data_IF_846351184755
#
_entry.id   IF_846351184755
#
_cell.length_a   1.000
_cell.length_b   1.000
_cell.length_c   1.000
_cell.angle_alpha   90.00
_cell.angle_beta   90.00
_cell.angle_gamma   90.00
#
_symmetry.space_group_name_H-M   'P 1'
#
loop_
_entity.id
_entity.type
_entity.pdbx_description
1 polymer ?
#
# COMPACT_ATOMS: atom_id res chain seq x y z
N UNK A 1 33.30 -49.83 8.58
CA UNK A 1 32.94 -48.47 9.03
C UNK A 1 33.52 -47.17 8.04
N UNK A 2 32.85 -46.86 7.17
CA UNK A 2 33.20 -45.71 6.28
C UNK A 2 31.73 -44.77 6.22
N UNK A 3 31.98 -43.73 6.70
CA UNK A 3 31.18 -42.35 6.59
C UNK A 3 31.28 -41.71 5.61
N UNK A 4 30.10 -41.77 4.24
CA UNK A 4 30.45 -40.52 3.43
C UNK A 4 29.20 -39.63 3.64
N UNK A 5 29.70 -38.36 4.26
CA UNK A 5 29.00 -36.94 4.47
C UNK A 5 29.26 -36.41 3.01
N UNK A 6 27.54 -36.34 2.70
CA UNK A 6 27.45 -35.57 1.28
C UNK A 6 26.41 -34.33 1.78
N UNK A 7 27.57 -33.11 1.29
CA UNK A 7 27.19 -32.08 1.56
C UNK A 7 25.86 -31.11 0.92
N UNK A 8 25.01 -30.90 0.99
CA UNK A 8 23.48 -30.65 0.49
C UNK A 8 24.18 -29.09 0.36
N UNK A 9 24.32 -28.25 -0.55
CA UNK A 9 24.09 -26.79 -1.26
C UNK A 9 22.67 -26.05 -1.09
N UNK A 10 22.61 -25.53 -0.03
CA UNK A 10 21.20 -25.09 -0.32
C UNK A 10 21.59 -23.48 -0.96
N UNK A 11 20.99 -23.69 -2.38
CA UNK A 11 20.84 -22.32 -3.61
C UNK A 11 19.75 -21.60 -3.05
N UNK A 12 19.85 -20.44 -1.80
CA UNK A 12 19.04 -19.55 -1.68
C UNK A 12 18.76 -18.88 -3.03
N UNK A 13 17.39 -19.12 -4.18
CA UNK A 13 17.25 -18.06 -4.35
C UNK A 13 16.05 -17.09 -4.46
N UNK A 14 17.09 -15.83 -3.93
CA UNK A 14 16.14 -15.06 -3.72
C UNK A 14 14.66 -15.10 -4.49
N UNK A 15 13.93 -15.27 -4.24
CA UNK A 15 12.40 -15.43 -4.67
C UNK A 15 11.85 -13.70 -4.67
N UNK A 16 11.93 -12.91 -5.19
CA UNK A 16 11.10 -11.45 -5.66
C UNK A 16 10.13 -12.65 -5.94
N UNK A 17 9.50 -12.31 -4.58
CA UNK A 17 8.28 -12.87 -4.30
C UNK A 17 7.50 -11.43 -5.08
N UNK A 18 6.38 -11.75 -6.01
CA UNK A 18 5.63 -10.95 -6.78
C UNK A 18 4.68 -10.59 -5.04
N UNK A 19 5.13 -9.29 -4.27
CA UNK A 19 3.53 -8.99 -3.73
C UNK A 19 2.77 -9.18 -4.32
N UNK A 20 1.69 -9.93 -3.04
CA UNK A 20 0.63 -9.95 -3.48
C UNK A 20 -0.55 -8.88 -3.68
N UNK A 21 -0.42 -8.80 -4.66
CA UNK A 21 -1.11 -7.40 -4.51
C UNK A 21 -2.71 -7.75 -4.34
N UNK A 22 -3.10 -6.78 -3.26
CA UNK A 22 -4.67 -6.57 -3.30
C UNK A 22 -4.94 -5.50 -4.08
N UNK A 23 -6.07 -5.19 -4.39
CA UNK A 23 -7.05 -4.12 -5.13
C UNK A 23 -8.29 -3.83 -3.71
N UNK A 24 -8.49 -2.82 -3.26
CA UNK A 24 -9.03 -2.75 -2.23
C UNK A 24 -10.15 -2.16 -2.51
N UNK A 25 -10.57 -1.51 -4.12
CA UNK A 25 -11.99 -1.02 -4.64
C UNK A 25 -12.13 -2.07 -4.96
N UNK A 26 -12.11 -3.70 -4.79
CA UNK A 26 -12.88 -4.63 -5.33
C UNK A 26 -13.73 -5.15 -4.56
N UNK A 27 -15.09 -5.35 -4.59
CA UNK A 27 -15.99 -6.10 -3.84
C UNK A 27 -15.62 -7.25 -2.88
N UNK A 28 -16.19 -7.37 -1.56
CA UNK A 28 -15.04 -8.78 -0.90
C UNK A 28 -13.60 -8.31 -0.35
N UNK A 29 -12.80 -7.26 -0.59
CA UNK A 29 -11.71 -7.17 -0.39
C UNK A 29 -11.00 -7.56 0.51
N UNK A 30 -11.96 -6.65 1.67
CA UNK A 30 -11.90 -6.59 3.13
C UNK A 30 -12.05 -7.62 4.17
N UNK A 31 -12.95 -8.41 3.64
CA UNK A 31 -13.48 -9.98 3.65
C UNK A 31 -12.07 -10.71 3.52
N UNK A 32 -11.57 -10.38 2.41
CA UNK A 32 -10.76 -11.13 2.09
C UNK A 32 -9.21 -10.80 2.89
N UNK A 33 -8.70 -9.63 2.89
CA UNK A 33 -8.18 -8.74 4.03
C UNK A 33 -8.33 -9.90 5.50
N UNK A 34 -9.06 -9.47 5.75
CA UNK A 34 -9.83 -10.28 7.40
C UNK A 34 -9.49 -11.62 7.46
N UNK A 35 -9.71 -12.84 6.31
CA UNK A 35 -9.13 -14.38 6.59
C UNK A 35 -7.77 -13.77 6.18
N UNK A 36 -6.88 -13.56 5.17
CA UNK A 36 -5.49 -13.89 4.86
C UNK A 36 -4.54 -12.67 5.50
N UNK A 37 -4.59 -11.82 5.95
CA UNK A 37 -4.27 -10.90 6.64
C UNK A 37 -5.08 -10.31 8.01
N UNK A 38 -5.78 -10.76 8.92
CA UNK A 38 -6.17 -10.12 10.04
C UNK A 38 -5.52 -8.78 10.67
N UNK A 39 -4.31 -9.08 11.10
CA UNK A 39 -2.96 -7.96 11.26
C UNK A 39 -3.31 -6.86 11.30
N UNK A 40 -3.55 -6.52 9.57
CA UNK A 40 -3.77 -5.84 8.17
C UNK A 40 -4.99 -4.76 8.35
N UNK A 41 -5.94 -5.52 8.86
CA UNK A 41 -7.18 -5.13 8.75
C UNK A 41 -7.51 -3.57 9.74
N UNK A 42 -7.21 -3.13 10.99
CA UNK A 42 -7.21 -2.40 11.63
C UNK A 42 -6.42 -0.91 10.90
N UNK A 43 -4.95 -1.14 10.26
CA UNK A 43 -4.63 -0.05 9.38
C UNK A 43 -4.68 0.07 8.07
N UNK A 44 -5.76 -0.97 7.31
CA UNK A 44 -5.82 -0.57 6.20
C UNK A 44 -7.29 0.44 6.06
N UNK A 45 -8.84 -0.13 7.20
CA UNK A 45 -9.83 0.71 7.38
C UNK A 45 -9.33 1.96 7.93
N UNK A 46 -8.41 2.55 8.92
CA UNK A 46 -8.04 3.89 9.14
C UNK A 46 -7.14 4.47 8.30
N UNK A 47 -6.19 3.47 7.44
CA UNK A 47 -5.79 4.22 6.15
C UNK A 47 -6.67 4.84 5.08
N UNK A 48 -7.87 4.03 4.96
CA UNK A 48 -9.09 4.42 3.99
C UNK A 48 -10.13 5.46 4.44
N UNK A 49 -10.17 5.60 6.10
CA UNK A 49 -10.84 6.60 6.58
C UNK A 49 -10.31 7.97 6.57
N UNK A 50 -9.01 7.95 7.09
CA UNK A 50 -8.36 9.39 7.23
C UNK A 50 -7.56 9.71 5.82
N UNK A 51 -7.27 8.86 4.94
CA UNK A 51 -6.89 9.34 3.18
C UNK A 51 -7.49 10.49 3.18
N UNK A 52 -9.12 10.83 2.71
CA UNK A 52 -9.46 12.06 2.32
C UNK A 52 -9.01 12.91 2.83
N UNK A 53 -8.41 13.40 3.84
CA UNK A 53 -8.29 14.19 4.58
C UNK A 53 -7.22 14.74 4.78
N UNK A 54 -6.00 14.22 3.96
CA UNK A 54 -4.74 14.35 4.06
C UNK A 54 -4.55 15.51 2.66
N UNK A 55 -3.40 16.08 3.07
CA UNK A 55 -3.09 17.16 1.75
C UNK A 55 -1.91 16.02 0.65
N UNK A 56 -3.02 15.91 -0.69
CA UNK A 56 -2.62 14.96 -2.17
C UNK A 56 -0.54 14.79 -1.83
N UNK A 57 -0.02 16.19 -1.38
CA UNK A 57 1.47 15.87 -1.12
C UNK A 57 2.46 15.00 0.00
N UNK A 58 1.38 15.03 1.28
CA UNK A 58 1.69 14.40 2.59
C UNK A 58 1.20 12.92 2.29
N UNK A 59 0.05 12.86 1.73
CA UNK A 59 -0.39 11.64 2.47
C UNK A 59 0.19 9.76 2.23
N UNK A 60 1.13 10.09 1.22
CA UNK A 60 2.60 8.80 0.81
C UNK A 60 3.12 9.30 2.59
N UNK A 61 3.55 10.37 2.57
CA UNK A 61 4.29 10.03 3.62
C UNK A 61 4.02 9.68 5.40
N UNK A 62 2.63 10.12 5.29
CA UNK A 62 1.92 9.82 6.38
C UNK A 62 1.44 8.55 6.27
N UNK A 63 0.97 7.76 5.39
CA UNK A 63 1.10 6.36 5.51
C UNK A 63 2.20 5.50 5.94
N UNK A 64 3.48 5.81 5.39
CA UNK A 64 4.72 5.66 5.91
C UNK A 64 4.80 5.76 7.31
N UNK A 65 4.93 6.92 8.05
CA UNK A 65 4.98 7.20 9.02
C UNK A 65 3.95 6.56 10.09
N UNK A 66 2.94 6.87 9.73
CA UNK A 66 1.95 5.96 10.68
C UNK A 66 1.69 4.77 10.83
N UNK A 67 1.98 4.15 10.34
CA UNK A 67 1.21 2.72 9.32
C UNK A 67 2.83 1.62 9.34
N UNK A 68 4.17 2.51 9.63
CA UNK A 68 5.17 1.27 9.51
C UNK A 68 5.31 0.68 8.15
N UNK A 69 4.60 1.32 7.07
CA UNK A 69 4.39 0.87 5.74
C UNK A 69 5.59 1.26 4.99
N UNK A 70 6.40 -0.34 4.83
CA UNK A 70 7.23 -0.27 4.07
C UNK A 70 7.75 0.95 2.77
N UNK A 71 6.08 0.68 1.81
CA UNK A 71 6.49 1.38 1.06
C UNK A 71 4.87 2.22 0.88
N UNK A 72 4.86 3.93 0.52
CA UNK A 72 3.59 4.06 0.32
C UNK A 72 3.98 5.48 -0.87
N UNK A 73 2.93 5.17 -2.16
CA UNK A 73 2.88 6.39 -3.05
C UNK A 73 1.28 6.71 -3.12
N UNK A 74 1.16 8.00 -3.68
CA UNK A 74 -0.06 8.54 -4.15
C UNK A 74 0.06 9.22 -5.40
N UNK A 75 -0.57 8.75 -6.34
CA UNK A 75 -0.66 9.01 -7.54
C UNK A 75 -2.24 9.96 -8.23
N UNK A 76 -1.96 11.57 -8.15
CA UNK A 76 -3.06 12.29 -8.46
C UNK A 76 -3.36 12.03 -9.72
N UNK A 77 -4.89 11.96 -9.55
CA UNK A 77 -5.29 12.36 -10.90
C UNK A 77 -6.19 13.14 -11.29
N UNK A 78 -5.10 13.66 -12.05
CA UNK A 78 -5.36 15.31 -12.91
C UNK A 78 -6.92 15.65 -12.83
N UNK A 79 -7.44 14.60 -13.97
CA UNK A 79 -8.82 15.29 -14.50
C UNK A 79 -10.13 14.46 -13.76
N UNK A 80 -9.82 14.45 -12.38
CA UNK A 80 -11.04 13.87 -11.52
C UNK A 80 -11.94 15.07 -10.89
N UNK A 81 -12.82 15.75 -10.59
CA UNK A 81 -13.51 16.49 -9.73
C UNK A 81 -14.79 15.55 -9.02
N UNK A 82 -14.48 15.35 -7.51
CA UNK A 82 -13.71 15.76 -6.56
C UNK A 82 -12.34 15.08 -7.19
N UNK A 83 -11.20 15.64 -6.42
CA UNK A 83 -9.90 14.94 -6.68
C UNK A 83 -9.94 13.87 -6.35
N UNK A 84 -8.41 12.89 -6.62
CA UNK A 84 -8.88 11.24 -6.37
C UNK A 84 -7.35 11.42 -6.75
N UNK A 85 -6.60 9.61 -5.96
CA UNK A 85 -5.39 9.80 -5.70
C UNK A 85 -5.68 8.23 -5.79
N UNK A 86 -4.83 7.53 -6.74
CA UNK A 86 -4.75 6.36 -6.34
C UNK A 86 -3.31 6.03 -5.32
N UNK A 87 -3.69 5.40 -4.31
CA UNK A 87 -2.55 5.00 -3.37
C UNK A 87 -2.35 3.71 -3.37
N UNK A 88 -0.72 3.26 -3.18
CA UNK A 88 -0.26 1.92 -3.05
C UNK A 88 0.47 2.17 -1.64
N UNK A 89 0.50 1.13 -1.24
CA UNK A 89 1.45 0.87 0.12
C UNK A 89 1.63 -0.56 0.20
N UNK A 90 2.43 -0.91 1.10
CA UNK A 90 3.02 -2.20 1.33
C UNK A 90 3.18 -2.67 3.10
N UNK A 91 2.32 -2.91 3.16
CA UNK A 91 2.30 -3.93 4.89
C UNK A 91 3.20 -4.98 5.26
N UNK A 92 4.00 -5.17 5.78
CA UNK A 92 4.72 -6.44 5.71
C UNK A 92 5.09 -6.95 4.09
N UNK A 93 4.39 -8.40 4.01
CA UNK A 93 4.94 -8.44 2.16
C UNK A 93 3.75 -7.98 1.17
N UNK A 94 2.55 -7.46 1.38
CA UNK A 94 1.47 -7.28 0.58
C UNK A 94 1.35 -6.30 0.11
N UNK A 95 1.02 -5.90 -1.10
CA UNK A 95 0.75 -4.49 -1.92
C UNK A 95 -0.97 -4.10 -1.70
N UNK A 96 -1.16 -3.10 -1.39
CA UNK A 96 -2.46 -2.51 -1.46
C UNK A 96 -2.75 -1.69 -1.93
N UNK A 97 -3.62 -1.85 -2.49
CA UNK A 97 -4.26 -0.10 -3.65
C UNK A 97 -5.59 -0.20 -3.78
N UNK A 98 -5.30 1.36 -3.63
CA UNK A 98 -6.94 1.76 -3.27
C UNK A 98 -7.09 3.12 -4.35
N UNK A 99 -8.57 3.58 -4.33
CA UNK A 99 -8.91 4.92 -5.31
C UNK A 99 -9.29 5.77 -3.77
N UNK A 100 -8.82 6.29 -3.67
CA UNK A 100 -8.81 7.74 -2.70
C UNK A 100 -9.61 9.23 -3.16
N UNK A 101 -10.97 9.46 -3.18
CA UNK A 101 -11.79 10.53 -2.66
C UNK A 101 -11.13 11.87 -2.14
N UNK A 102 -10.15 12.26 -2.40
CA UNK A 102 -9.72 13.34 -1.68
C UNK A 102 -10.41 14.99 -1.72
N UNK A 103 -10.55 15.07 0.17
CA UNK A 103 -11.78 16.26 0.38
C UNK A 103 -10.72 17.67 0.87
N UNK A 104 -9.45 17.39 1.41
CA UNK A 104 -8.92 18.31 2.33
C UNK A 104 -7.71 18.84 0.88
N UNK A 105 -8.35 19.29 -0.68
CA UNK A 105 -7.26 19.96 -1.52
C UNK A 105 -7.55 21.38 -1.56
N UNK A 106 -6.52 22.33 -1.01
CA UNK A 106 -6.55 23.95 -1.05
C UNK A 106 -6.15 23.80 -2.83
N UNK A 107 -7.17 24.68 -3.60
CA UNK A 107 -6.55 24.96 -5.13
C UNK A 107 -5.23 26.23 -4.83
N UNK A 108 -4.09 25.17 -5.03
CA UNK A 108 -3.10 25.89 -4.91
C UNK A 108 -2.99 26.85 -6.57
N UNK A 109 -3.49 27.79 -6.42
CA UNK A 109 -3.47 28.84 -7.54
C UNK A 109 -1.61 29.30 -7.23
N UNK A 110 -0.68 28.93 -7.81
CA UNK A 110 0.19 29.23 -8.24
C UNK A 110 0.13 30.02 -9.28
N UNK A 111 0.72 31.16 -9.90
CA UNK A 111 0.80 31.52 -11.40
C UNK A 111 1.93 30.23 -12.39
N UNK A 112 1.80 30.14 -13.25
CA UNK A 112 3.11 29.45 -13.81
C UNK A 112 3.59 30.81 -14.56
N UNK A 113 4.67 30.80 -14.14
CA UNK A 113 5.94 31.88 -15.00
C UNK A 113 6.48 31.04 -15.56
#
# INVERSE_FOLDING_TARGET
>A
MAALLASVAFSAHADFTSAHQVDLDTPGALERVQRDHPAHVRAITEILREAPYQRPQALSGWVRTAFDAKMASAMLIKTSYPPQARLQFVLDDTEYRALVTLRNVEPSLSPTR
#
